data_IF_348435598089
#
_entry.id   IF_348435598089
#
_cell.length_a   1.000
_cell.length_b   1.000
_cell.length_c   1.000
_cell.angle_alpha   90.00
_cell.angle_beta   90.00
_cell.angle_gamma   90.00
#
_symmetry.space_group_name_H-M   'P 1'
#
loop_
_entity.id
_entity.type
_entity.pdbx_description
1 polymer ?
#
# COMPACT_ATOMS: atom_id res chain seq x y z
N UNK A 1 1.41 -17.31 18.93
CA UNK A 1 2.53 -16.28 18.26
C UNK A 1 1.95 -15.13 18.04
N UNK A 2 2.84 -14.03 18.07
CA UNK A 2 2.62 -12.68 18.28
C UNK A 2 3.18 -12.18 17.38
N UNK A 3 2.40 -10.88 16.37
CA UNK A 3 3.18 -9.77 15.55
C UNK A 3 2.97 -9.09 15.75
N UNK A 4 3.96 -8.22 15.44
CA UNK A 4 3.67 -6.62 15.51
C UNK A 4 3.58 -6.13 13.71
N UNK A 5 2.27 -5.45 13.55
CA UNK A 5 1.83 -4.55 13.36
C UNK A 5 1.74 -3.06 12.83
N UNK A 6 2.85 -2.81 12.02
CA UNK A 6 3.07 -1.11 11.82
C UNK A 6 2.19 -0.65 10.46
N UNK A 7 2.14 1.52 10.81
CA UNK A 7 1.21 1.72 9.81
C UNK A 7 0.22 1.00 9.29
N UNK A 8 -0.89 0.65 10.33
CA UNK A 8 -2.26 0.25 10.50
C UNK A 8 -3.16 0.91 10.28
N UNK A 9 -4.25 0.97 9.47
CA UNK A 9 -4.91 1.72 8.85
C UNK A 9 -6.98 1.85 9.17
N UNK A 10 -7.25 2.57 9.53
CA UNK A 10 -8.60 2.42 10.28
C UNK A 10 -9.18 1.37 9.44
N UNK A 11 -9.23 1.29 8.28
CA UNK A 11 -9.95 0.69 7.46
C UNK A 11 -9.69 -1.19 7.20
N UNK A 12 -8.32 -1.19 7.51
CA UNK A 12 -7.95 -2.38 7.45
C UNK A 12 -8.11 -3.51 9.40
N UNK A 13 -8.19 -2.44 10.36
CA UNK A 13 -7.85 -2.81 11.47
C UNK A 13 -8.92 -4.16 11.97
N UNK A 14 -10.52 -3.86 11.71
CA UNK A 14 -11.35 -5.10 11.84
C UNK A 14 -10.68 -6.52 11.33
N UNK A 15 -10.33 -6.33 9.93
CA UNK A 15 -10.06 -7.68 9.36
C UNK A 15 -8.77 -8.24 9.58
N UNK A 16 -7.63 -7.18 10.29
CA UNK A 16 -6.65 -8.08 10.84
C UNK A 16 -6.99 -8.14 11.84
N UNK A 17 -7.97 -8.13 13.18
CA UNK A 17 -8.56 -8.68 14.06
C UNK A 17 -8.82 -9.51 14.05
N UNK A 18 -9.75 -9.79 13.30
CA UNK A 18 -10.88 -11.41 12.64
C UNK A 18 -9.61 -12.09 12.00
N UNK A 19 -8.85 -11.83 11.10
CA UNK A 19 -7.83 -13.24 10.72
C UNK A 19 -7.17 -13.44 11.80
N UNK A 20 -6.77 -12.67 12.65
CA UNK A 20 -5.29 -12.99 13.55
C UNK A 20 -6.39 -13.62 15.14
N UNK A 21 -7.74 -13.65 14.79
CA UNK A 21 -8.58 -14.26 16.17
C UNK A 21 -8.80 -15.74 15.34
N UNK A 22 -8.81 -16.07 13.87
CA UNK A 22 -9.24 -17.11 13.47
C UNK A 22 -7.62 -17.92 13.36
N UNK A 23 -6.91 -17.51 13.17
CA UNK A 23 -5.86 -17.81 12.96
C UNK A 23 -4.80 -18.25 14.46
N UNK A 24 -5.11 -17.57 15.45
CA UNK A 24 -4.61 -18.14 16.98
C UNK A 24 -3.67 -17.10 17.29
N UNK A 25 -3.00 -15.67 16.30
CA UNK A 25 -2.50 -14.80 16.50
C UNK A 25 -2.47 -13.89 17.38
N UNK A 26 -1.89 -13.43 17.94
CA UNK A 26 -1.79 -12.06 19.04
C UNK A 26 -1.13 -10.51 17.79
N UNK A 27 -2.06 -9.85 18.10
CA UNK A 27 -1.51 -8.90 17.79
C UNK A 27 -1.04 -7.44 18.30
N UNK A 28 0.17 -7.19 18.05
CA UNK A 28 0.61 -5.68 18.21
C UNK A 28 -0.31 -4.80 17.39
N UNK A 29 -0.38 -3.44 17.75
CA UNK A 29 -1.00 -2.53 16.36
C UNK A 29 -0.44 -1.60 16.47
N UNK A 30 0.54 -0.54 15.89
CA UNK A 30 0.61 0.95 15.49
C UNK A 30 -0.07 1.39 14.32
N UNK A 31 -0.20 2.34 14.50
CA UNK A 31 -0.49 3.56 13.09
C UNK A 31 0.90 4.12 12.58
N UNK A 32 1.97 4.03 13.68
CA UNK A 32 3.40 4.46 13.57
C UNK A 32 3.97 3.61 12.14
N UNK A 33 4.95 4.52 11.53
CA UNK A 33 6.00 4.12 10.48
C UNK A 33 6.79 3.80 11.13
N UNK A 34 7.53 2.15 10.38
CA UNK A 34 8.40 1.46 11.51
C UNK A 34 9.68 2.34 11.59
N UNK A 35 10.67 2.39 12.30
CA UNK A 35 11.79 3.36 12.07
C UNK A 35 13.05 2.24 13.62
N UNK A 36 14.14 3.17 13.61
CA UNK A 36 14.91 2.56 14.53
C UNK A 36 14.83 2.84 15.73
N UNK A 37 13.84 4.11 15.73
CA UNK A 37 13.66 4.26 17.11
C UNK A 37 12.09 4.03 18.02
N UNK A 38 11.29 3.18 17.24
CA UNK A 38 10.46 2.55 17.36
C UNK A 38 10.21 1.12 17.67
N UNK A 39 11.79 0.44 16.62
CA UNK A 39 11.87 -1.15 16.72
C UNK A 39 11.37 -1.60 18.02
N UNK A 40 11.52 -1.00 19.40
CA UNK A 40 11.57 -1.87 20.35
C UNK A 40 10.01 -2.50 20.65
N UNK A 41 8.77 -1.66 19.96
CA UNK A 41 7.40 -1.90 19.80
C UNK A 41 7.41 -3.74 19.33
N UNK A 42 8.36 -4.03 18.19
CA UNK A 42 8.33 -5.43 18.36
C UNK A 42 8.76 -6.60 19.14
N UNK A 43 9.07 -5.86 20.32
CA UNK A 43 10.28 -6.75 21.42
C UNK A 43 8.78 -8.23 21.48
N UNK A 44 9.25 -8.99 21.81
CA UNK A 44 8.50 -10.27 21.87
C UNK A 44 7.26 -11.01 20.79
N UNK A 45 7.86 -9.99 19.96
CA UNK A 45 6.95 -10.50 18.31
C UNK A 45 7.95 -11.50 17.70
N UNK A 46 7.55 -12.57 16.82
CA UNK A 46 7.95 -13.14 15.92
C UNK A 46 8.61 -12.43 14.43
N UNK A 47 7.51 -12.31 13.82
CA UNK A 47 6.68 -11.20 12.94
C UNK A 47 6.85 -9.96 12.90
N UNK A 48 7.21 -8.78 11.69
CA UNK A 48 6.46 -8.08 11.67
C UNK A 48 5.58 -7.81 9.94
N UNK A 49 4.86 -7.14 10.54
CA UNK A 49 4.11 -6.59 9.23
C UNK A 49 3.83 -5.13 9.19
N UNK A 50 4.32 -4.63 7.67
CA UNK A 50 4.49 -3.58 7.23
C UNK A 50 3.58 -2.71 6.07
N UNK A 51 3.45 -1.63 6.00
CA UNK A 51 2.67 -1.23 4.73
C UNK A 51 3.10 -0.37 3.63
N UNK A 52 4.46 -0.17 4.01
CA UNK A 52 5.80 0.16 2.97
C UNK A 52 5.91 2.46 2.94
N UNK A 53 5.03 2.98 3.64
CA UNK A 53 5.60 4.18 3.82
C UNK A 53 7.34 4.61 4.23
N UNK A 54 7.70 3.45 4.94
CA UNK A 54 8.82 3.71 6.09
C UNK A 54 9.75 2.60 4.83
N UNK A 55 11.34 3.20 4.81
CA UNK A 55 12.24 2.45 4.51
C UNK A 55 13.24 1.45 5.49
N UNK A 56 13.03 0.41 5.30
CA UNK A 56 13.43 -0.78 6.05
C UNK A 56 14.68 -1.49 5.65
N UNK A 57 15.71 -0.42 6.20
CA UNK A 57 17.37 -0.26 5.77
C UNK A 57 17.89 -1.38 6.75
N UNK A 58 18.97 -1.77 6.43
CA UNK A 58 19.93 -2.85 7.29
C UNK A 58 20.09 -2.42 8.88
N UNK A 59 20.20 -1.46 9.47
CA UNK A 59 20.17 -1.01 10.44
C UNK A 59 18.75 -1.26 11.28
N UNK A 60 17.92 -1.14 10.86
CA UNK A 60 16.38 -1.89 11.45
C UNK A 60 16.11 -2.88 11.09
N UNK A 61 16.62 -3.60 9.99
CA UNK A 61 16.55 -5.25 9.99
C UNK A 61 17.60 -5.82 11.30
N UNK A 62 18.74 -5.16 11.61
CA UNK A 62 19.63 -5.60 12.23
C UNK A 62 18.87 -5.63 14.15
N UNK A 63 18.17 -4.43 14.36
CA UNK A 63 17.18 -4.80 15.23
C UNK A 63 16.56 -5.20 15.21
N UNK A 64 15.18 -5.48 14.36
CA UNK A 64 14.22 -6.90 14.19
C UNK A 64 15.38 -8.24 15.05
N UNK A 65 16.15 -8.10 14.14
CA UNK A 65 16.94 -9.64 13.91
C UNK A 65 17.72 -9.73 15.61
N UNK A 66 17.79 -8.49 16.27
CA UNK A 66 18.19 -8.58 17.52
C UNK A 66 17.30 -9.19 18.24
N UNK A 67 16.10 -8.29 18.14
CA UNK A 67 14.30 -8.59 19.08
C UNK A 67 14.04 -9.87 18.80
N UNK A 68 14.73 -10.78 18.07
CA UNK A 68 14.11 -12.43 17.56
C UNK A 68 13.19 -11.87 16.68
N UNK A 69 12.86 -11.41 16.04
CA UNK A 69 11.85 -10.86 14.77
C UNK A 69 12.44 -12.08 13.63
N UNK A 70 11.75 -12.94 13.42
CA UNK A 70 11.99 -14.25 12.16
C UNK A 70 11.33 -13.89 10.38
N UNK A 71 10.63 -12.96 11.00
CA UNK A 71 9.48 -12.92 9.55
C UNK A 71 8.91 -11.53 9.21
N UNK A 72 9.47 -10.91 8.41
CA UNK A 72 8.82 -9.28 7.64
C UNK A 72 7.86 -9.62 6.77
N UNK A 73 6.58 -9.04 6.71
CA UNK A 73 5.98 -9.02 5.82
C UNK A 73 5.25 -7.52 5.21
N UNK A 74 5.57 -7.19 4.13
CA UNK A 74 4.73 -6.07 3.70
C UNK A 74 3.49 -6.30 3.10
N UNK A 75 2.47 -5.35 3.62
CA UNK A 75 0.94 -5.58 2.76
C UNK A 75 0.75 -4.70 1.33
N UNK A 76 1.91 -4.80 0.59
CA UNK A 76 2.70 -4.39 -0.59
C UNK A 76 2.76 -5.09 -1.48
N UNK A 77 1.97 -5.46 -2.36
CA UNK A 77 3.32 -5.87 -3.71
C UNK A 77 4.75 -5.34 -3.87
N UNK A 78 4.78 -3.86 -4.32
CA UNK A 78 6.46 -3.35 -4.53
C UNK A 78 7.30 -3.46 -2.99
N UNK A 79 8.25 -3.93 -2.35
CA UNK A 79 8.85 -4.28 -2.02
C UNK A 79 10.49 -3.56 -1.75
N UNK A 80 10.27 -2.82 -3.03
CA UNK A 80 11.87 -1.72 -2.93
C UNK A 80 12.06 -1.17 -1.68
N UNK A 81 11.72 -0.55 -0.91
CA UNK A 81 11.40 0.14 0.48
C UNK A 81 12.81 -0.64 1.45
N UNK A 82 12.36 -2.57 0.90
CA UNK A 82 13.44 -3.49 2.10
C UNK A 82 14.55 -3.81 1.45
N UNK A 83 15.47 -3.42 2.09
CA UNK A 83 16.41 -4.36 2.03
C UNK A 83 17.08 -5.61 2.06
N UNK A 84 16.67 -6.53 1.16
CA UNK A 84 16.50 -7.77 0.57
C UNK A 84 17.22 -8.42 0.71
N UNK A 85 19.03 -8.15 0.51
CA UNK A 85 20.05 -8.85 0.81
C UNK A 85 20.97 -8.72 1.77
N UNK A 86 20.36 -7.39 2.73
CA UNK A 86 21.02 -7.62 4.03
C UNK A 86 19.93 -8.50 4.59
N UNK A 87 18.43 -8.32 4.68
CA UNK A 87 17.64 -9.19 5.50
C UNK A 87 18.10 -10.71 5.26
N UNK A 88 18.24 -11.02 3.51
CA UNK A 88 18.61 -12.22 3.41
C UNK A 88 19.98 -13.00 4.26
N UNK A 89 21.42 -11.96 3.88
CA UNK A 89 22.63 -12.77 4.71
C UNK A 89 22.39 -12.60 6.53
N UNK A 90 21.30 -12.44 7.61
CA UNK A 90 20.93 -12.32 8.69
C UNK A 90 19.98 -13.38 8.83
N UNK A 91 19.52 -14.01 7.61
CA UNK A 91 18.63 -15.10 7.43
C UNK A 91 16.83 -14.66 8.16
N UNK A 92 16.74 -13.59 7.91
CA UNK A 92 15.11 -13.07 8.10
C UNK A 92 14.32 -12.98 6.80
N UNK A 93 13.61 -13.70 7.07
CA UNK A 93 12.54 -14.19 5.89
C UNK A 93 11.57 -13.20 5.49
N UNK A 94 11.73 -12.37 4.17
CA UNK A 94 10.92 -11.47 4.09
C UNK A 94 9.38 -12.25 2.38
N UNK A 95 8.19 -11.32 3.14
CA UNK A 95 7.31 -11.86 1.98
C UNK A 95 6.70 -10.33 1.58
N UNK A 96 5.69 -10.42 0.42
CA UNK A 96 5.08 -9.53 0.41
C UNK A 96 3.68 -9.86 -0.30
N UNK A 97 2.93 -8.97 -0.46
CA UNK A 97 1.10 -9.40 -0.91
C UNK A 97 1.16 -9.64 -2.37
N UNK A 98 0.39 -10.45 -2.55
CA UNK A 98 0.24 -11.26 -4.34
C UNK A 98 -1.20 -10.71 -4.65
N UNK A 99 -1.64 -9.83 -5.47
CA UNK A 99 -2.97 -10.19 -5.97
C UNK A 99 -2.89 -9.64 -7.46
N UNK A 100 -3.97 -9.79 -8.10
CA UNK A 100 -4.05 -9.44 -9.49
C UNK A 100 -3.89 -7.78 -9.81
N UNK A 101 -2.60 -7.64 -10.80
CA UNK A 101 -2.73 -5.90 -11.19
C UNK A 101 -3.78 -4.93 -11.64
N UNK A 102 -4.71 -5.41 -12.26
CA UNK A 102 -5.96 -5.36 -12.76
C UNK A 102 -6.11 -4.37 -12.54
N UNK A 103 -7.03 -4.04 -11.14
CA UNK A 103 -7.58 -3.16 -10.99
C UNK A 103 -6.61 -1.69 -10.59
N UNK A 104 -5.11 -1.58 -10.45
CA UNK A 104 -4.09 -0.66 -10.68
C UNK A 104 -4.60 -0.36 -12.31
N UNK A 105 -4.42 -1.13 -13.22
CA UNK A 105 -4.18 -1.37 -14.50
C UNK A 105 -5.23 -0.27 -15.33
N UNK A 106 -6.85 -0.73 -14.51
CA UNK A 106 -8.12 -0.44 -15.10
C UNK A 106 -7.96 1.55 -14.24
N UNK A 107 -7.87 1.49 -12.99
CA UNK A 107 -7.91 2.96 -12.71
C UNK A 107 -6.81 3.71 -13.62
N UNK A 108 -5.41 3.23 -13.90
CA UNK A 108 -4.65 4.04 -14.14
C UNK A 108 -5.34 4.60 -15.76
N UNK A 109 -5.54 3.50 -16.63
CA UNK A 109 -6.47 3.65 -17.72
C UNK A 109 -7.23 5.00 -17.87
N UNK A 110 -8.51 4.50 -16.51
CA UNK A 110 -9.40 5.76 -16.31
C UNK A 110 -8.93 6.79 -16.10
N UNK A 111 -7.98 7.35 -15.77
CA UNK A 111 -7.33 8.52 -14.53
C UNK A 111 -6.78 8.53 -16.40
N UNK A 112 -5.63 8.21 -17.25
CA UNK A 112 -5.93 8.89 -18.26
C UNK A 112 -6.79 9.70 -19.07
N UNK A 113 -8.14 8.81 -19.33
CA UNK A 113 -8.83 8.75 -19.99
C UNK A 113 -9.64 10.76 -19.74
N UNK A 114 -9.82 10.08 -18.35
CA UNK A 114 -10.32 11.43 -17.39
C UNK A 114 -9.60 12.78 -18.14
N UNK A 115 -8.13 12.55 -17.58
CA UNK A 115 -7.46 13.66 -18.08
C UNK A 115 -8.08 14.53 -19.29
N UNK A 116 -7.32 13.49 -20.35
CA UNK A 116 -7.80 13.35 -21.50
C UNK A 116 -9.40 14.42 -22.18
N UNK A 117 -9.64 14.08 -21.75
CA UNK A 117 -11.32 14.27 -21.77
C UNK A 117 -11.87 15.61 -21.18
N UNK A 118 -10.91 15.73 -19.92
CA UNK A 118 -11.11 16.88 -19.14
C UNK A 118 -12.23 16.69 -18.28
N UNK A 119 -12.59 15.58 -18.10
CA UNK A 119 -13.93 15.33 -17.45
C UNK A 119 -14.55 16.10 -15.85
N UNK A 120 -13.05 16.27 -14.92
CA UNK A 120 -13.29 17.14 -13.56
C UNK A 120 -14.06 18.34 -14.76
N UNK A 121 -13.85 19.28 -15.24
CA UNK A 121 -14.13 20.37 -16.32
C UNK A 121 -15.40 20.37 -16.60
N UNK A 122 -15.85 19.09 -16.83
CA UNK A 122 -17.03 18.74 -17.64
C UNK A 122 -18.28 18.45 -16.51
N UNK A 123 -17.76 17.28 -15.40
CA UNK A 123 -18.87 17.27 -14.25
C UNK A 123 -18.85 18.12 -13.39
N UNK A 124 -18.15 19.30 -13.15
CA UNK A 124 -18.60 20.82 -12.19
C UNK A 124 -19.43 21.85 -13.39
N UNK A 125 -19.70 21.78 -14.94
CA UNK A 125 -20.16 22.43 -16.05
C UNK A 125 -21.60 22.19 -15.41
N UNK A 126 -22.13 20.33 -15.53
CA UNK A 126 -22.88 19.62 -15.17
C UNK A 126 -23.52 20.07 -14.28
N UNK A 127 -22.75 20.33 -13.11
CA UNK A 127 -23.45 20.68 -11.64
C UNK A 127 -23.93 22.20 -11.83
N UNK A 128 -23.73 22.80 -12.54
CA UNK A 128 -24.41 24.35 -12.34
C UNK A 128 -25.17 24.38 -14.11
N UNK A 129 -25.86 23.30 -14.64
CA UNK A 129 -26.39 23.02 -15.98
C UNK A 129 -25.52 24.04 -16.62
N UNK A 130 -24.13 23.89 -16.91
CA UNK A 130 -23.49 24.63 -18.50
C UNK A 130 -23.11 23.07 -19.05
N UNK A 131 -23.77 22.88 -20.54
CA UNK A 131 -23.60 21.97 -21.25
C UNK A 131 -22.87 22.43 -22.62
N UNK A 132 -22.28 23.86 -22.20
CA UNK A 132 -21.10 24.11 -23.58
C UNK A 132 -20.20 22.89 -23.88
N UNK A 133 -19.98 22.77 -25.10
CA UNK A 133 -18.99 21.82 -25.03
C UNK A 133 -17.24 22.30 -25.19
N UNK A 134 -17.35 24.20 -24.66
CA UNK A 134 -15.73 24.49 -25.02
C UNK A 134 -15.06 23.69 -24.33
N UNK A 135 -13.45 23.80 -24.05
CA UNK A 135 -12.53 23.12 -23.63
C UNK A 135 -12.92 21.67 -23.23
N UNK A 136 -13.56 21.05 -23.87
CA UNK A 136 -13.89 19.42 -24.31
C UNK A 136 -12.94 19.19 -25.47
N UNK A 137 -12.34 18.08 -25.26
CA UNK A 137 -11.47 17.56 -26.62
C UNK A 137 -12.61 16.86 -27.18
N UNK A 138 -12.70 17.58 -28.14
CA UNK A 138 -13.55 16.68 -29.77
C UNK A 138 -12.38 15.83 -30.03
N UNK A 139 -12.11 14.53 -29.80
CA UNK A 139 -12.18 13.37 -31.04
C UNK A 139 -13.23 13.71 -32.22
N UNK A 140 -12.58 13.80 -33.59
CA UNK A 140 -13.33 14.44 -34.64
C UNK A 140 -14.65 13.04 -34.83
N UNK A 141 -16.22 13.64 -34.77
CA UNK A 141 -16.90 12.68 -34.62
C UNK A 141 -16.84 12.08 -36.67
N UNK A 142 -16.55 11.28 -36.92
CA UNK A 142 -17.13 10.73 -38.05
C UNK A 142 -18.09 11.14 -38.90
N UNK A 143 -18.69 11.87 -38.69
CA UNK A 143 -19.83 13.15 -39.14
C UNK A 143 -19.08 13.83 -39.91
N UNK A 144 -17.67 14.91 -39.04
CA UNK A 144 -17.05 15.64 -39.77
C UNK A 144 -16.25 15.73 -40.90
N UNK A 145 -16.09 14.56 -41.15
CA UNK A 145 -15.30 14.45 -42.40
C UNK A 145 -15.95 13.92 -43.98
N UNK A 146 -17.22 14.48 -44.00
CA UNK A 146 -18.04 14.62 -45.27
C UNK A 146 -17.71 16.17 -46.13
#
# INVERSE_FOLDING_TARGET
MKIMVYEARPDERADLEKQAALHGVELSVTDAVPTLENASLAAGCIGVSILGQGCIDAALLDAYHALGIRYLSTRTIGYDHIDLDHARSIGLRVCSASYAPNGVADFTVMMILMCLRHYKQALWRGQVNDFSLTCLLYTSDAADEE
#
